data_IF_285562951036
#
_entry.id   IF_285562951036
#
_cell.length_a   1.000
_cell.length_b   1.000
_cell.length_c   1.000
_cell.angle_alpha   90.00
_cell.angle_beta   90.00
_cell.angle_gamma   90.00
#
_symmetry.space_group_name_H-M   'P 1'
#
loop_
_entity.id
_entity.type
_entity.pdbx_description
1 polymer ?
#
# COMPACT_ATOMS: atom_id res chain seq x y z
N UNK A 1 -22.41 8.34 -5.88
CA UNK A 1 -22.51 7.38 -7.48
C UNK A 1 -21.03 7.83 -7.93
N UNK A 2 -19.99 7.13 -7.45
CA UNK A 2 -18.91 6.90 -8.05
C UNK A 2 -18.87 5.51 -9.08
N UNK A 3 -19.67 6.03 -10.49
CA UNK A 3 -19.86 4.62 -11.33
C UNK A 3 -18.75 4.92 -12.73
N UNK A 4 -17.58 5.61 -12.08
CA UNK A 4 -15.80 5.56 -12.90
C UNK A 4 -14.90 4.71 -12.37
N UNK A 5 -14.34 3.45 -13.16
CA UNK A 5 -13.39 2.61 -12.24
C UNK A 5 -12.36 3.62 -12.21
N UNK A 6 -11.63 3.68 -11.02
CA UNK A 6 -10.67 4.81 -10.82
C UNK A 6 -9.38 4.49 -12.20
N UNK A 7 -8.73 5.79 -12.06
CA UNK A 7 -6.79 5.51 -12.55
C UNK A 7 -6.56 4.26 -12.11
N UNK A 8 -6.22 3.59 -13.58
CA UNK A 8 -5.15 2.35 -14.00
C UNK A 8 -4.21 3.08 -13.92
N UNK A 9 -2.77 2.61 -13.31
CA UNK A 9 -1.51 3.47 -13.73
C UNK A 9 -0.59 2.72 -15.07
N UNK A 10 -0.16 3.71 -15.61
CA UNK A 10 0.47 3.13 -17.25
C UNK A 10 1.90 3.10 -16.72
N UNK A 11 2.65 1.88 -17.34
CA UNK A 11 3.69 1.03 -17.53
C UNK A 11 5.18 2.12 -17.18
N UNK A 12 5.06 3.17 -17.80
CA UNK A 12 6.06 3.82 -17.31
C UNK A 12 5.88 4.94 -16.01
N UNK A 13 4.95 4.58 -15.28
CA UNK A 13 4.60 5.51 -14.07
C UNK A 13 4.98 4.49 -12.99
N UNK A 14 6.14 3.40 -12.86
CA UNK A 14 6.73 1.99 -12.33
C UNK A 14 8.39 2.83 -11.82
N UNK A 15 8.43 2.86 -10.59
CA UNK A 15 9.27 2.94 -9.94
C UNK A 15 10.66 2.22 -9.69
N UNK A 16 10.86 1.56 -10.82
CA UNK A 16 11.96 0.15 -10.79
C UNK A 16 13.18 -0.05 -10.11
N UNK A 17 13.49 -0.09 -8.88
CA UNK A 17 14.37 0.05 -8.36
C UNK A 17 15.96 -0.96 -8.09
N UNK A 18 15.36 -2.73 -8.30
CA UNK A 18 16.23 -3.67 -8.33
C UNK A 18 15.76 -4.95 -9.80
N UNK A 19 15.28 -4.55 -10.39
CA UNK A 19 14.48 -5.35 -11.43
C UNK A 19 14.59 -7.21 -11.29
N UNK A 20 15.74 -7.49 -10.80
CA UNK A 20 15.87 -8.69 -10.62
C UNK A 20 16.42 -9.38 -9.22
N UNK A 21 15.81 -8.36 -8.36
CA UNK A 21 16.03 -8.45 -7.03
C UNK A 21 15.67 -9.76 -6.53
N UNK A 22 17.04 -10.77 -5.82
CA UNK A 22 17.01 -12.61 -5.37
C UNK A 22 17.14 -12.44 -3.83
N UNK A 23 17.22 -11.27 -3.20
CA UNK A 23 17.26 -11.60 -1.89
C UNK A 23 16.44 -12.12 -1.12
N UNK A 24 15.23 -13.17 -1.68
CA UNK A 24 14.39 -13.17 -0.58
C UNK A 24 14.09 -14.93 -1.50
N UNK A 25 15.32 -16.04 -1.68
CA UNK A 25 14.34 -17.30 -2.46
C UNK A 25 13.05 -17.66 -2.44
N UNK A 26 12.32 -17.73 -1.23
CA UNK A 26 10.80 -18.27 -1.04
C UNK A 26 10.04 -17.36 -1.74
N UNK A 27 10.04 -15.93 -2.13
CA UNK A 27 9.44 -14.96 -2.91
C UNK A 27 9.61 -15.25 -4.22
N UNK A 28 11.26 -15.65 -4.51
CA UNK A 28 11.77 -15.63 -6.11
C UNK A 28 10.75 -16.88 -6.42
N UNK A 29 11.00 -17.92 -5.83
CA UNK A 29 10.56 -19.06 -6.30
C UNK A 29 8.83 -18.83 -6.55
N UNK A 30 7.79 -18.27 -6.28
CA UNK A 30 6.54 -17.62 -6.19
C UNK A 30 6.04 -16.66 -6.75
N UNK A 31 6.59 -15.85 -7.07
CA UNK A 31 6.78 -14.74 -7.88
C UNK A 31 6.38 -14.61 -9.28
N UNK A 32 5.66 -14.05 -10.41
CA UNK A 32 5.49 -14.00 -11.54
C UNK A 32 5.85 -12.32 -11.62
N UNK A 33 6.09 -11.38 -10.95
CA UNK A 33 6.78 -10.38 -11.05
C UNK A 33 6.94 -9.77 -9.93
N UNK A 34 8.23 -8.88 -9.47
CA UNK A 34 7.80 -8.25 -8.56
C UNK A 34 7.15 -7.01 -8.89
N UNK A 35 6.54 -6.39 -7.83
CA UNK A 35 5.65 -5.33 -7.75
C UNK A 35 6.05 -4.56 -7.01
N UNK A 36 6.68 -3.04 -7.90
CA UNK A 36 7.41 -1.85 -7.88
C UNK A 36 6.04 -0.76 -7.41
N UNK A 37 6.58 0.53 -7.04
CA UNK A 37 5.93 1.61 -6.46
C UNK A 37 5.49 1.93 -7.92
N UNK A 38 4.27 2.99 -7.88
CA UNK A 38 3.49 2.93 -9.26
C UNK A 38 3.31 5.02 -8.77
N UNK A 39 3.79 5.54 -9.61
CA UNK A 39 2.64 7.27 -9.71
C UNK A 39 3.58 8.23 -9.62
N UNK A 40 3.47 8.83 -9.75
CA UNK A 40 3.97 10.44 -10.28
C UNK A 40 5.07 10.37 -9.16
N UNK A 41 6.46 10.71 -9.66
CA UNK A 41 7.85 10.92 -8.63
C UNK A 41 7.49 12.40 -7.73
N UNK A 42 6.31 13.30 -7.99
CA UNK A 42 6.25 14.49 -7.50
C UNK A 42 5.01 14.49 -6.18
N UNK A 43 4.72 12.96 -5.89
CA UNK A 43 2.90 12.63 -5.29
C UNK A 43 3.23 13.17 -3.72
N UNK A 44 2.92 13.97 -3.57
CA UNK A 44 2.78 14.58 -2.20
C UNK A 44 2.24 13.75 -0.85
N UNK A 45 1.36 12.51 -1.58
CA UNK A 45 1.00 11.55 -1.06
C UNK A 45 1.49 9.97 -1.24
N UNK A 46 1.77 9.21 -0.50
CA UNK A 46 2.28 7.93 -0.69
C UNK A 46 1.17 6.71 -0.01
N UNK A 47 0.68 5.73 -0.68
CA UNK A 47 -0.08 4.56 0.03
C UNK A 47 0.74 3.45 -0.21
N UNK A 48 0.67 3.24 1.29
CA UNK A 48 1.61 1.74 1.14
C UNK A 48 1.05 0.42 1.88
N UNK A 49 0.70 -0.46 1.33
CA UNK A 49 0.30 -2.00 1.36
C UNK A 49 1.30 -2.77 1.90
N UNK A 50 1.24 -4.25 2.18
CA UNK A 50 1.79 -5.08 3.03
C UNK A 50 2.73 -5.95 2.08
N UNK A 51 2.10 -6.50 1.10
CA UNK A 51 2.40 -7.08 -0.35
C UNK A 51 1.96 -7.22 -1.38
N UNK A 52 1.83 -7.28 -2.45
CA UNK A 52 1.03 -7.55 -3.48
C UNK A 52 0.50 -8.96 -3.45
N UNK A 53 -0.72 -8.96 -3.55
CA UNK A 53 -1.42 -10.10 -3.81
C UNK A 53 -1.80 -10.93 -4.59
N UNK A 54 -1.56 -12.50 -4.25
CA UNK A 54 -1.81 -13.66 -5.13
C UNK A 54 -2.39 -12.99 -6.99
N UNK A 55 -3.47 -12.21 -6.82
CA UNK A 55 -4.23 -11.85 -7.71
C UNK A 55 -4.65 -12.39 -8.83
N UNK A 56 -5.02 -12.43 -9.82
CA UNK A 56 -6.13 -13.34 -11.29
C UNK A 56 -5.40 -13.13 -12.35
N UNK A 57 -4.76 -13.71 -13.15
CA UNK A 57 -4.59 -13.63 -14.28
C UNK A 57 -4.86 -13.34 -15.38
N UNK A 58 -6.31 -13.98 -14.91
CA UNK A 58 -7.56 -13.89 -16.08
C UNK A 58 -8.61 -12.74 -16.07
N UNK A 59 -8.38 -11.99 -15.09
CA UNK A 59 -8.99 -10.80 -14.78
C UNK A 59 -8.38 -9.41 -16.24
N UNK A 60 -9.03 -8.26 -16.73
CA UNK A 60 -8.86 -7.63 -17.54
C UNK A 60 -7.27 -6.76 -17.85
N UNK A 61 -7.39 -5.88 -17.08
CA UNK A 61 -6.61 -4.66 -16.37
C UNK A 61 -6.22 -5.15 -14.87
N UNK A 62 -7.16 -5.20 -14.37
CA UNK A 62 -7.15 -5.32 -12.19
C UNK A 62 -6.04 -6.96 -12.06
N UNK A 63 -5.19 -6.86 -12.13
CA UNK A 63 -4.96 -8.37 -12.23
C UNK A 63 -4.48 -8.81 -10.99
N UNK A 64 -3.51 -7.26 -10.60
CA UNK A 64 -2.82 -7.30 -9.25
C UNK A 64 -1.56 -7.13 -9.44
N UNK A 65 -0.57 -6.95 -8.63
CA UNK A 65 0.83 -6.82 -8.52
C UNK A 65 1.88 -7.72 -8.94
N UNK A 66 1.40 -9.08 -8.10
CA UNK A 66 1.89 -10.07 -8.81
C UNK A 66 2.08 -10.76 -10.43
N UNK A 67 0.80 -10.11 -11.30
CA UNK A 67 1.16 -10.14 -12.54
C UNK A 67 1.26 -9.13 -13.48
N UNK A 68 1.06 -7.81 -13.01
CA UNK A 68 1.19 -6.80 -13.53
C UNK A 68 2.49 -6.46 -13.27
N UNK A 69 3.00 -6.53 -11.82
CA UNK A 69 4.34 -5.50 -11.50
C UNK A 69 4.26 -4.04 -10.99
N UNK A 70 3.17 -3.50 -11.03
CA UNK A 70 2.48 -2.75 -10.42
C UNK A 70 1.71 -2.51 -9.25
N UNK A 71 2.08 -1.64 -8.06
CA UNK A 71 1.39 -1.78 -6.72
C UNK A 71 0.29 -1.72 -6.93
N UNK A 72 -0.95 -1.56 -6.15
CA UNK A 72 -2.18 -1.70 -6.29
C UNK A 72 -3.37 -1.62 -7.13
N UNK A 73 -2.74 -2.49 -8.12
CA UNK A 73 -3.55 -2.87 -9.47
C UNK A 73 -4.44 -4.18 -9.32
N UNK A 74 -4.66 -4.76 -7.40
CA UNK A 74 -5.79 -5.72 -7.64
C UNK A 74 -6.93 -5.27 -7.66
N UNK A 75 -8.01 -6.36 -8.40
CA UNK A 75 -9.50 -6.21 -8.31
C UNK A 75 -10.38 -6.07 -6.75
N UNK A 76 -9.78 -6.47 -5.86
CA UNK A 76 -10.40 -6.22 -4.49
C UNK A 76 -9.75 -5.32 -3.43
N UNK A 77 -8.17 -5.47 -3.77
CA UNK A 77 -7.37 -4.50 -2.44
C UNK A 77 -7.62 -2.88 -2.85
N UNK A 78 -6.47 -2.86 -4.28
CA UNK A 78 -5.83 -2.15 -4.75
C UNK A 78 -6.69 -1.04 -5.11
N UNK A 79 -8.19 -1.68 -6.48
CA UNK A 79 -9.34 -1.11 -6.88
C UNK A 79 -9.57 -0.07 -5.56
N UNK A 80 -9.94 -1.13 -4.41
CA UNK A 80 -10.74 -0.61 -3.65
C UNK A 80 -10.06 0.82 -2.60
N UNK A 81 -9.18 1.00 -2.82
CA UNK A 81 -8.21 1.96 -2.29
C UNK A 81 -7.71 3.31 -3.52
N UNK A 82 -7.58 2.61 -4.62
CA UNK A 82 -7.40 3.84 -5.60
C UNK A 82 -9.27 4.34 -5.72
N UNK A 83 -9.78 3.80 -5.08
CA UNK A 83 -11.55 4.84 -5.29
C UNK A 83 -11.81 4.90 -3.96
N UNK A 84 -11.03 5.03 -2.83
CA UNK A 84 -11.11 5.56 -1.82
C UNK A 84 -10.02 7.10 -1.65
N UNK A 85 -9.11 7.05 -2.72
CA UNK A 85 -7.88 8.22 -2.45
C UNK A 85 -8.62 8.76 -3.61
N UNK A 86 -9.50 8.18 -4.57
CA UNK A 86 -9.98 9.21 -5.78
C UNK A 86 -11.55 10.23 -4.93
N UNK A 87 -12.14 9.26 -4.17
CA UNK A 87 -13.30 9.78 -3.11
C UNK A 87 -12.67 11.09 -2.80
N UNK A 88 -11.36 11.36 -1.98
CA UNK A 88 -10.94 12.34 -1.12
C UNK A 88 -10.19 12.71 -2.51
N UNK A 89 -10.35 13.56 -3.56
CA UNK A 89 -9.76 14.28 -4.39
C UNK A 89 -8.43 13.67 -4.68
N UNK A 90 -7.59 12.30 -4.69
CA UNK A 90 -6.70 12.14 -4.93
C UNK A 90 -6.83 11.13 -5.77
N UNK A 91 -7.02 11.46 -7.12
CA UNK A 91 -7.22 10.78 -8.33
C UNK A 91 -5.81 10.15 -8.76
N UNK A 92 -4.92 11.20 -9.55
CA UNK A 92 -3.63 11.02 -9.99
C UNK A 92 -3.00 11.74 -9.18
N UNK A 93 -2.75 12.20 -8.00
CA UNK A 93 -1.47 12.55 -7.01
C UNK A 93 -1.08 11.52 -6.04
N UNK A 94 -0.94 10.48 -6.39
CA UNK A 94 -0.95 9.23 -5.13
C UNK A 94 0.80 8.47 -5.76
N UNK A 95 1.47 8.07 -4.94
CA UNK A 95 2.26 7.30 -5.48
C UNK A 95 1.74 6.06 -4.67
N UNK A 96 1.74 4.71 -5.41
CA UNK A 96 1.31 3.51 -4.70
C UNK A 96 2.36 2.45 -4.79
N UNK A 97 2.45 1.93 -3.31
CA UNK A 97 3.31 0.65 -3.43
C UNK A 97 3.72 -0.15 -2.08
N UNK A 98 4.42 -1.33 -2.10
CA UNK A 98 4.27 -2.33 -0.85
C UNK A 98 5.78 -2.57 -0.27
N UNK A 99 5.68 -2.54 1.29
CA UNK A 99 6.50 -2.80 1.83
C UNK A 99 7.27 -3.93 1.87
N UNK A 100 6.59 -5.13 1.37
CA UNK A 100 7.17 -6.46 0.59
C UNK A 100 7.17 -6.41 -0.75
N UNK A 101 7.75 -6.10 -1.91
CA UNK A 101 7.80 -6.34 -3.28
C UNK A 101 7.48 -7.32 -4.26
N UNK A 102 7.47 -8.56 -3.61
CA UNK A 102 7.02 -9.83 -3.95
C UNK A 102 5.65 -10.46 -3.64
N UNK A 103 5.03 -11.85 -4.05
CA UNK A 103 3.98 -12.18 -3.65
C UNK A 103 4.24 -13.25 -2.54
N UNK A 104 4.22 -13.02 -1.34
CA UNK A 104 4.19 -14.32 -0.23
C UNK A 104 2.95 -15.02 -0.24
N UNK A 105 3.41 -16.29 -1.28
CA UNK A 105 2.37 -17.18 -1.40
C UNK A 105 2.71 -18.21 0.14
N UNK A 106 1.74 -18.40 -0.11
CA UNK A 106 0.65 -19.74 1.34
C UNK A 106 1.14 -21.52 0.73
N UNK A 107 1.40 -21.57 -0.17
CA UNK A 107 1.07 -22.56 -1.36
C UNK A 107 -0.12 -23.08 -1.62
N UNK A 108 -1.19 -22.53 -0.96
CA UNK A 108 -2.77 -22.89 -0.93
C UNK A 108 -3.46 -22.32 -2.15
N UNK A 109 -2.57 -21.18 -2.64
CA UNK A 109 -3.02 -20.22 -3.81
C UNK A 109 -3.28 -18.63 -2.84
N UNK A 110 -3.40 -18.13 -1.78
CA UNK A 110 -3.30 -17.15 -1.29
C UNK A 110 -2.21 -16.44 -0.20
N UNK A 111 -2.31 -15.29 0.27
CA UNK A 111 -1.27 -15.11 1.00
C UNK A 111 -0.78 -15.42 1.96
N UNK A 112 0.33 -15.51 2.93
CA UNK A 112 0.89 -15.42 4.22
C UNK A 112 1.47 -14.46 4.15
N UNK A 113 1.51 -14.04 5.74
CA UNK A 113 2.46 -12.86 5.86
C UNK A 113 3.62 -12.90 5.34
N UNK A 114 4.21 -11.82 5.57
CA UNK A 114 5.74 -11.78 4.56
C UNK A 114 6.54 -12.33 6.25
N UNK A 115 8.06 -12.56 6.28
CA UNK A 115 8.94 -13.13 7.21
C UNK A 115 9.44 -11.84 7.69
N UNK A 116 10.29 -11.73 9.04
CA UNK A 116 10.54 -10.28 9.34
C UNK A 116 11.77 -10.40 8.32
N UNK A 117 12.98 -11.44 8.07
CA UNK A 117 14.17 -11.18 7.25
C UNK A 117 13.48 -10.84 5.30
N UNK A 118 12.05 -11.52 5.00
CA UNK A 118 11.59 -10.56 3.78
C UNK A 118 11.43 -9.24 3.95
N UNK A 119 10.69 -8.77 5.07
CA UNK A 119 10.51 -7.61 5.30
C UNK A 119 11.72 -6.30 5.09
N UNK A 120 12.67 -7.22 6.27
CA UNK A 120 14.39 -6.40 6.15
C UNK A 120 14.94 -6.17 5.13
N UNK A 121 14.62 -7.52 3.81
CA UNK A 121 15.36 -7.20 2.68
C UNK A 121 14.82 -6.42 2.00
N UNK A 122 13.75 -6.10 2.12
CA UNK A 122 12.86 -5.15 1.16
C UNK A 122 12.78 -3.71 1.69
N UNK A 123 13.23 -3.38 3.09
CA UNK A 123 12.80 -2.22 4.06
C UNK A 123 13.76 -0.95 3.03
N UNK A 124 15.08 -1.51 2.58
CA UNK A 124 15.82 -0.35 1.33
C UNK A 124 15.23 0.01 0.60
N UNK A 125 14.33 -0.74 -0.13
CA UNK A 125 13.20 -0.83 -1.37
C UNK A 125 12.11 0.24 -0.93
N UNK A 126 11.82 0.09 0.29
CA UNK A 126 10.85 1.03 0.81
C UNK A 126 11.23 2.10 1.51
N UNK A 127 12.46 2.35 1.65
CA UNK A 127 13.14 3.57 1.97
C UNK A 127 13.49 4.17 0.80
N UNK A 128 14.22 3.52 0.54
CA UNK A 128 14.60 4.26 -1.62
C UNK A 128 13.42 4.90 -2.52
N UNK A 129 12.19 4.02 -2.12
CA UNK A 129 11.13 4.85 -3.09
C UNK A 129 10.21 6.07 -1.97
N UNK A 130 10.68 6.01 -0.43
CA UNK A 130 10.34 7.24 0.22
C UNK A 130 11.41 8.81 -0.29
N UNK A 131 12.71 8.23 -0.07
CA UNK A 131 13.86 9.63 -0.13
C UNK A 131 13.40 9.68 -1.85
N UNK A 132 13.22 9.01 -2.56
CA UNK A 132 12.63 9.34 -4.02
C UNK A 132 11.45 10.10 -4.74
N UNK A 133 9.81 10.00 -3.75
CA UNK A 133 9.16 10.74 -3.81
C UNK A 133 8.94 12.01 -2.84
N UNK A 134 10.14 11.80 -2.21
CA UNK A 134 9.69 12.74 -0.91
C UNK A 134 8.14 13.55 -0.42
N UNK A 135 6.94 12.52 -0.35
CA UNK A 135 5.48 12.88 0.27
C UNK A 135 5.53 13.91 1.51
N UNK A 136 4.66 14.60 1.42
CA UNK A 136 3.96 14.98 2.83
C UNK A 136 3.75 13.90 3.46
N UNK A 137 2.69 13.03 3.02
CA UNK A 137 1.76 12.17 3.92
C UNK A 137 2.13 10.70 3.44
N UNK A 138 2.30 9.93 4.01
CA UNK A 138 2.59 8.44 4.08
C UNK A 138 1.37 7.68 4.84
N UNK A 139 0.93 6.82 3.44
CA UNK A 139 -0.99 6.71 4.14
C UNK A 139 -1.21 4.57 3.96
N UNK A 140 -0.44 3.79 5.24
CA UNK A 140 -0.19 2.46 5.34
C UNK A 140 -1.62 1.89 5.70
N UNK A 141 -2.01 1.11 4.76
CA UNK A 141 -3.37 0.15 4.68
C UNK A 141 -3.24 -0.69 5.39
N UNK A 142 -3.66 -0.93 6.86
CA UNK A 142 -3.93 -1.97 7.64
C UNK A 142 -2.90 -2.10 8.36
N UNK A 143 -2.85 -3.30 9.39
CA UNK A 143 -1.99 -3.51 10.73
C UNK A 143 -0.66 -3.93 10.17
N UNK A 144 -0.28 -5.09 9.00
CA UNK A 144 0.90 -4.97 8.96
C UNK A 144 2.04 -4.17 7.80
N UNK A 145 1.14 -3.35 7.02
CA UNK A 145 1.51 -1.95 6.74
C UNK A 145 1.78 -1.04 7.44
N UNK A 146 0.99 -0.53 8.73
CA UNK A 146 1.59 0.68 9.52
C UNK A 146 2.41 -0.01 10.57
N UNK A 147 2.54 -1.01 11.12
CA UNK A 147 3.77 -1.71 11.56
C UNK A 147 4.68 -1.87 10.71
N UNK A 148 5.07 -1.84 9.08
CA UNK A 148 6.24 -1.70 8.38
C UNK A 148 6.62 -0.51 8.03
N UNK A 149 5.51 0.39 8.39
CA UNK A 149 6.14 1.95 7.84
C UNK A 149 6.77 2.98 9.18
N UNK A 150 6.00 2.90 10.18
CA UNK A 150 6.03 2.88 11.78
C UNK A 150 7.60 2.10 12.23
N UNK A 151 7.91 1.30 11.90
CA UNK A 151 9.41 0.34 12.06
C UNK A 151 10.41 0.98 11.03
N UNK A 152 10.07 1.69 10.25
CA UNK A 152 11.30 2.82 9.58
C UNK A 152 11.72 3.99 10.67
N UNK A 153 11.15 4.60 11.36
CA UNK A 153 11.43 5.28 12.46
C UNK A 153 11.33 4.74 14.05
N UNK A 154 11.83 2.93 13.97
CA UNK A 154 11.67 2.49 15.05
C UNK A 154 11.00 2.29 16.01
N UNK A 155 9.64 2.89 15.74
CA UNK A 155 8.70 2.01 16.26
C UNK A 155 7.52 1.60 16.25
N UNK A 156 6.90 0.79 17.84
CA UNK A 156 6.40 -0.59 17.36
C UNK A 156 4.87 0.08 17.67
N UNK A 157 3.70 -0.54 16.96
CA UNK A 157 2.40 -0.28 16.98
C UNK A 157 1.74 -1.17 17.99
N UNK A 158 1.10 -0.16 19.09
CA UNK A 158 0.56 -0.96 20.38
C UNK A 158 -0.99 -0.98 19.86
N UNK A 159 -1.62 -1.22 18.74
CA UNK A 159 -3.16 -1.55 18.82
C UNK A 159 -3.42 -0.86 18.01
N UNK A 160 -3.27 -1.59 17.03
CA UNK A 160 -3.66 -0.82 15.20
C UNK A 160 -4.75 -0.13 15.24
N UNK A 161 -6.16 -0.36 16.28
CA UNK A 161 -7.38 0.13 15.63
C UNK A 161 -7.68 1.68 16.08
N UNK A 162 -6.76 1.81 17.23
CA UNK A 162 -6.35 2.89 18.19
C UNK A 162 -5.69 4.11 17.40
N UNK A 163 -5.16 3.74 16.27
CA UNK A 163 -4.26 4.38 15.21
C UNK A 163 -5.14 4.74 13.90
N UNK A 164 -6.04 4.07 13.85
CA UNK A 164 -6.76 4.67 12.36
C UNK A 164 -7.27 5.84 12.21
N UNK A 165 -6.75 6.55 11.39
CA UNK A 165 -7.11 8.18 11.12
C UNK A 165 -6.27 9.11 12.02
N UNK A 166 -5.77 8.46 12.82
CA UNK A 166 -4.56 9.53 13.92
C UNK A 166 -3.90 9.93 13.17
N UNK A 167 -2.87 10.45 13.04
CA UNK A 167 -1.67 11.36 12.51
C UNK A 167 -0.39 11.07 13.54
N UNK A 168 0.80 10.52 12.78
CA UNK A 168 1.70 10.20 13.64
C UNK A 168 3.19 10.44 13.10
N UNK A 169 3.79 11.98 13.33
CA UNK A 169 5.02 12.22 12.96
C UNK A 169 6.10 11.52 12.47
N UNK A 170 6.73 11.09 11.33
CA UNK A 170 8.31 11.18 11.47
C UNK A 170 9.31 11.46 11.64
N UNK A 171 9.87 11.18 12.68
CA UNK A 171 10.77 11.87 12.82
C UNK A 171 11.96 11.95 12.25
N UNK A 172 12.29 10.59 11.65
CA UNK A 172 13.14 10.29 10.50
C UNK A 172 13.13 11.09 9.20
N UNK A 173 11.69 11.06 8.17
CA UNK A 173 11.81 11.59 7.35
C UNK A 173 10.69 12.43 6.86
N UNK A 174 10.19 13.45 8.36
CA UNK A 174 9.67 14.38 8.43
C UNK A 174 7.99 14.07 7.69
N UNK A 175 7.97 13.35 7.16
CA UNK A 175 6.17 12.75 6.29
C UNK A 175 5.67 12.97 7.65
N UNK A 176 3.82 13.02 7.41
CA UNK A 176 3.10 12.62 8.46
C UNK A 176 2.04 11.34 7.76
N UNK A 177 2.01 10.14 8.95
CA UNK A 177 1.70 8.86 9.02
C UNK A 177 0.26 8.91 8.83
N UNK A 178 -0.96 8.21 8.84
CA UNK A 178 -1.90 8.14 8.44
C UNK A 178 -2.64 7.06 8.21
N UNK A 179 -2.66 5.90 9.02
CA UNK A 179 -3.52 4.63 8.82
C UNK A 179 -4.51 4.47 8.39
N UNK A 180 -5.48 3.35 7.74
CA UNK A 180 -6.20 3.14 6.89
C UNK A 180 -6.45 1.99 7.50
N UNK A 181 -7.84 1.11 7.59
CA UNK A 181 -8.39 -0.15 7.46
C UNK A 181 -8.03 -0.60 6.06
N UNK A 182 -7.52 -1.58 6.10
CA UNK A 182 -7.78 -2.67 4.97
C UNK A 182 -8.72 -3.35 4.12
N UNK A 183 -9.30 -3.19 2.64
CA UNK A 183 -10.62 -3.13 2.44
C UNK A 183 -11.08 -4.54 2.31
N UNK A 184 -10.55 -5.33 3.38
CA UNK A 184 -10.91 -6.35 3.69
C UNK A 184 -11.68 -6.70 4.20
N UNK A 185 -11.49 -5.81 5.42
CA UNK A 185 -12.68 -5.60 7.14
C UNK A 185 -12.80 -4.46 7.39
N UNK A 186 -12.40 -3.13 6.28
CA UNK A 186 -12.57 -1.61 6.53
C UNK A 186 -14.43 -1.63 6.91
N UNK A 187 -14.83 -2.71 6.29
CA UNK A 187 -16.79 -2.41 5.89
C UNK A 187 -17.09 -3.22 7.33
N UNK A 188 -16.17 -3.94 7.97
CA UNK A 188 -16.84 -4.80 9.70
C UNK A 188 -16.26 -3.96 10.72
N UNK A 189 -15.41 -2.84 10.21
CA UNK A 189 -14.76 -2.73 11.49
C UNK A 189 -15.29 -0.97 11.45
N UNK A 190 -15.27 -0.36 10.66
CA UNK A 190 -15.93 1.09 10.40
C UNK A 190 -17.00 1.61 11.54
N UNK A 191 -18.11 0.82 11.49
CA UNK A 191 -19.06 0.83 12.48
C UNK A 191 -18.49 0.28 14.16
N UNK A 192 -17.45 0.06 14.14
CA UNK A 192 -17.12 -0.55 15.54
C UNK A 192 -16.08 0.70 16.24
N UNK A 193 -15.19 1.45 15.40
CA UNK A 193 -15.14 2.49 15.53
C UNK A 193 -15.19 3.52 15.53
N UNK A 194 -17.03 3.40 15.39
CA UNK A 194 -18.09 4.49 15.12
C UNK A 194 -18.30 5.65 14.33
N UNK A 195 -17.76 5.04 12.53
CA UNK A 195 -18.06 6.11 11.76
C UNK A 195 -18.36 5.01 10.75
N UNK A 196 -19.54 5.77 10.42
CA UNK A 196 -20.07 6.15 8.84
C UNK A 196 -18.82 5.74 7.88
N UNK A 197 -19.11 5.51 6.56
CA UNK A 197 -18.36 5.54 5.29
C UNK A 197 -17.82 7.08 4.94
N UNK A 198 -18.71 7.46 4.87
CA UNK A 198 -18.58 9.19 4.21
C UNK A 198 -18.18 9.84 5.43
N UNK A 199 -18.52 9.84 6.65
CA UNK A 199 -17.68 10.34 7.83
C UNK A 199 -15.98 10.27 7.75
N UNK A 200 -15.52 8.54 7.44
CA UNK A 200 -14.26 8.10 7.51
C UNK A 200 -14.04 8.67 6.43
N UNK A 201 -14.09 9.09 4.89
CA UNK A 201 -14.07 9.72 4.14
C UNK A 201 -13.44 10.88 4.33
N UNK A 202 -14.61 11.75 5.01
CA UNK A 202 -14.47 12.96 5.46
C UNK A 202 -13.17 13.12 6.50
N UNK A 203 -12.71 12.29 7.03
CA UNK A 203 -12.04 13.11 8.28
C UNK A 203 -10.65 12.61 7.63
N UNK A 204 -10.44 11.20 6.83
CA UNK A 204 -9.18 11.47 5.99
C UNK A 204 -8.83 12.32 5.04
N UNK A 205 -9.87 12.96 4.08
CA UNK A 205 -9.33 13.96 3.65
C UNK A 205 -9.46 15.15 4.34
N UNK A 206 -9.61 15.41 5.60
CA UNK A 206 -9.19 16.28 6.33
C UNK A 206 -7.61 16.01 7.17
N UNK A 207 -6.97 15.20 6.47
CA UNK A 207 -5.46 14.45 7.29
C UNK A 207 -4.43 14.22 5.88
N UNK A 208 -4.92 15.01 4.65
CA UNK A 208 -4.09 14.92 3.58
C UNK A 208 -3.75 16.30 3.13
N UNK A 209 -2.64 16.69 2.35
CA UNK A 209 -2.39 18.12 2.07
C UNK A 209 -3.59 19.05 1.08
#
# INVERSE_FOLDING_TARGET
>A
MVDADPRFPDDDETLVLEPDCARCPALVECRNRISWGVGPDDATVMVVGEAPGAGNPDADRWRGGNWTGMSYTARHSGRRIRETMAAVGYESGVFYTNAVKCFPSDGEGSNRAPTAAEKENCRDHLVAELEAVDPDVVVPTGRHATESVLALDDTSLDGFLDTVLEPVESERFGYTVVPLLHPSYRDVWLSRLGYELDEYLADLESRLP
#
